data_IF_992776020074
#
_entry.id   IF_992776020074
#
_cell.length_a   1.000
_cell.length_b   1.000
_cell.length_c   1.000
_cell.angle_alpha   90.00
_cell.angle_beta   90.00
_cell.angle_gamma   90.00
#
_symmetry.space_group_name_H-M   'P 1'
#
loop_
_entity.id
_entity.type
_entity.pdbx_description
1 polymer ?
2 non-polymer ?
3 non-polymer ?
4 non-polymer ?
5 non-polymer ?
6 water ?
#
# COMPACT_ATOMS: atom_id res chain seq x y z
N UNK A 5 -3.70 40.35 -14.67
CA UNK A 5 -4.55 39.15 -14.71
C UNK A 5 -4.11 38.12 -13.67
N UNK A 6 -4.98 37.87 -12.70
CA UNK A 6 -4.71 36.91 -11.63
C UNK A 6 -3.57 37.38 -10.73
N UNK A 7 -3.92 37.83 -9.53
CA UNK A 7 -2.96 38.30 -8.55
C UNK A 7 -2.52 37.13 -7.66
N UNK A 8 -1.46 37.34 -6.89
CA UNK A 8 -0.96 36.32 -5.98
C UNK A 8 -2.06 35.98 -4.98
N UNK A 9 -2.78 37.00 -4.53
CA UNK A 9 -3.86 36.80 -3.58
C UNK A 9 -4.93 35.86 -4.13
N UNK A 10 -5.40 36.14 -5.34
CA UNK A 10 -6.42 35.31 -5.97
C UNK A 10 -5.89 33.91 -6.28
N UNK A 11 -4.65 33.83 -6.76
CA UNK A 11 -4.04 32.54 -7.10
C UNK A 11 -3.87 31.64 -5.87
N UNK A 12 -3.51 32.24 -4.74
CA UNK A 12 -3.31 31.48 -3.51
C UNK A 12 -4.58 30.73 -3.12
N UNK A 13 -5.71 31.41 -3.23
CA UNK A 13 -7.00 30.82 -2.89
C UNK A 13 -7.40 29.78 -3.93
N UNK A 14 -7.24 30.13 -5.20
CA UNK A 14 -7.59 29.24 -6.31
C UNK A 14 -6.76 27.95 -6.29
N UNK A 15 -5.48 28.09 -5.94
CA UNK A 15 -4.61 26.93 -5.89
C UNK A 15 -5.15 25.87 -4.92
N UNK A 16 -5.62 26.30 -3.75
CA UNK A 16 -6.16 25.35 -2.78
C UNK A 16 -7.43 24.68 -3.30
N UNK A 17 -8.26 25.45 -4.00
CA UNK A 17 -9.49 24.92 -4.56
C UNK A 17 -9.16 23.82 -5.55
N UNK A 18 -8.16 24.08 -6.39
CA UNK A 18 -7.73 23.12 -7.41
C UNK A 18 -7.11 21.87 -6.79
N UNK A 19 -6.25 22.04 -5.79
CA UNK A 19 -5.62 20.90 -5.15
C UNK A 19 -6.67 19.99 -4.53
N UNK A 20 -7.64 20.58 -3.83
CA UNK A 20 -8.70 19.81 -3.19
C UNK A 20 -9.55 19.05 -4.20
N UNK A 21 -9.94 19.71 -5.27
CA UNK A 21 -10.77 19.09 -6.30
C UNK A 21 -9.99 18.00 -7.04
N UNK A 22 -8.78 18.34 -7.47
CA UNK A 22 -7.93 17.39 -8.19
C UNK A 22 -7.55 16.19 -7.32
N UNK A 23 -7.28 16.44 -6.04
CA UNK A 23 -6.92 15.35 -5.15
C UNK A 23 -8.10 14.41 -4.94
N UNK A 24 -9.32 14.95 -4.91
CA UNK A 24 -10.50 14.11 -4.75
C UNK A 24 -10.63 13.23 -5.98
N UNK A 25 -10.47 13.81 -7.16
CA UNK A 25 -10.56 13.04 -8.40
C UNK A 25 -9.48 11.96 -8.43
N UNK A 26 -8.28 12.29 -7.96
CA UNK A 26 -7.19 11.31 -7.94
C UNK A 26 -7.49 10.18 -6.97
N UNK A 27 -8.13 10.51 -5.86
CA UNK A 27 -8.50 9.52 -4.86
C UNK A 27 -9.46 8.52 -5.51
N UNK A 28 -10.43 9.04 -6.26
CA UNK A 28 -11.41 8.18 -6.92
C UNK A 28 -10.77 7.34 -8.01
N UNK A 29 -9.89 7.96 -8.78
CA UNK A 29 -9.21 7.29 -9.89
C UNK A 29 -8.16 6.27 -9.48
N UNK A 30 -7.28 6.67 -8.57
CA UNK A 30 -6.20 5.79 -8.13
C UNK A 30 -6.45 4.92 -6.91
N UNK A 31 -7.19 5.44 -5.94
CA UNK A 31 -7.45 4.69 -4.72
C UNK A 31 -8.72 3.85 -4.82
N UNK A 32 -9.78 4.40 -5.40
CA UNK A 32 -11.03 3.67 -5.52
C UNK A 32 -11.12 2.91 -6.85
N UNK A 33 -10.21 3.19 -7.76
CA UNK A 33 -10.22 2.57 -9.08
C UNK A 33 -11.60 2.79 -9.71
N UNK A 34 -12.15 3.97 -9.47
CA UNK A 34 -13.47 4.30 -9.99
C UNK A 34 -13.64 5.81 -10.15
N UNK A 35 -13.11 6.36 -11.25
CA UNK A 35 -13.22 7.81 -11.47
C UNK A 35 -14.67 8.27 -11.62
N UNK A 36 -14.94 9.51 -11.24
CA UNK A 36 -16.28 10.07 -11.36
C UNK A 36 -16.36 10.96 -12.60
N UNK A 37 -15.31 11.73 -12.85
CA UNK A 37 -15.30 12.62 -14.02
C UNK A 37 -14.44 12.06 -15.15
N UNK A 38 -14.65 12.58 -16.35
CA UNK A 38 -13.87 12.15 -17.50
C UNK A 38 -12.47 12.74 -17.36
N UNK A 39 -11.49 12.10 -17.96
CA UNK A 39 -10.12 12.56 -17.87
C UNK A 39 -9.91 14.02 -18.26
N UNK A 40 -10.57 14.48 -19.32
CA UNK A 40 -10.39 15.86 -19.75
C UNK A 40 -10.77 16.88 -18.69
N UNK A 41 -11.71 16.53 -17.81
CA UNK A 41 -12.12 17.45 -16.75
C UNK A 41 -10.94 17.60 -15.79
N UNK A 42 -10.33 16.48 -15.45
CA UNK A 42 -9.19 16.48 -14.56
C UNK A 42 -8.01 17.19 -15.23
N UNK A 43 -7.77 16.89 -16.50
CA UNK A 43 -6.66 17.49 -17.24
C UNK A 43 -6.77 19.01 -17.35
N UNK A 44 -7.99 19.51 -17.52
CA UNK A 44 -8.20 20.95 -17.63
C UNK A 44 -7.82 21.64 -16.33
N UNK A 45 -8.33 21.12 -15.22
CA UNK A 45 -8.04 21.73 -13.91
C UNK A 45 -6.57 21.60 -13.56
N UNK A 46 -5.97 20.47 -13.96
CA UNK A 46 -4.56 20.21 -13.68
C UNK A 46 -3.70 21.26 -14.38
N UNK A 47 -4.03 21.54 -15.64
CA UNK A 47 -3.28 22.53 -16.41
C UNK A 47 -3.43 23.91 -15.77
N UNK A 48 -4.63 24.22 -15.27
CA UNK A 48 -4.84 25.51 -14.63
C UNK A 48 -3.93 25.62 -13.41
N UNK A 49 -3.83 24.54 -12.64
CA UNK A 49 -2.98 24.55 -11.46
C UNK A 49 -1.52 24.68 -11.88
N UNK A 50 -1.12 23.98 -12.94
CA UNK A 50 0.25 24.08 -13.41
C UNK A 50 0.58 25.52 -13.80
N UNK A 51 -0.36 26.19 -14.44
CA UNK A 51 -0.12 27.58 -14.83
C UNK A 51 0.06 28.46 -13.61
N UNK A 52 -0.76 28.24 -12.58
CA UNK A 52 -0.67 29.03 -11.36
C UNK A 52 0.66 28.80 -10.64
N UNK A 53 1.07 27.54 -10.54
CA UNK A 53 2.33 27.19 -9.87
C UNK A 53 3.54 27.68 -10.64
N UNK A 54 3.44 27.71 -11.96
CA UNK A 54 4.55 28.17 -12.79
C UNK A 54 4.74 29.67 -12.59
N UNK A 55 3.63 30.38 -12.49
CA UNK A 55 3.63 31.82 -12.29
C UNK A 55 4.05 32.19 -10.87
N UNK A 56 3.61 31.40 -9.90
CA UNK A 56 3.94 31.64 -8.50
C UNK A 56 4.43 30.35 -7.86
N UNK A 57 5.68 29.96 -8.14
CA UNK A 57 6.24 28.73 -7.58
C UNK A 57 6.12 28.57 -6.07
N UNK A 58 5.95 29.68 -5.36
CA UNK A 58 5.83 29.64 -3.91
C UNK A 58 4.52 28.99 -3.47
N UNK A 59 3.59 28.83 -4.41
CA UNK A 59 2.30 28.21 -4.11
C UNK A 59 2.33 26.69 -4.24
N UNK A 60 3.46 26.15 -4.67
CA UNK A 60 3.58 24.70 -4.79
C UNK A 60 3.61 24.11 -3.38
N UNK A 61 2.81 23.07 -3.16
CA UNK A 61 2.75 22.42 -1.86
C UNK A 61 3.02 20.92 -2.00
N UNK A 62 3.41 20.26 -0.89
CA UNK A 62 3.68 18.81 -0.92
C UNK A 62 2.50 17.95 -1.38
N UNK A 63 1.28 18.43 -1.12
CA UNK A 63 0.10 17.67 -1.51
C UNK A 63 -0.49 18.05 -2.86
N UNK A 64 0.21 18.90 -3.62
CA UNK A 64 -0.29 19.28 -4.93
C UNK A 64 -0.11 18.11 -5.87
N UNK A 65 -1.13 17.77 -6.67
CA UNK A 65 -1.01 16.64 -7.58
C UNK A 65 0.10 16.80 -8.63
N UNK A 66 0.59 18.02 -8.82
CA UNK A 66 1.64 18.26 -9.80
C UNK A 66 2.98 17.69 -9.32
N UNK A 67 3.08 17.39 -8.04
CA UNK A 67 4.33 16.86 -7.49
C UNK A 67 4.51 15.36 -7.71
N UNK A 68 3.48 14.69 -8.20
CA UNK A 68 3.54 13.26 -8.47
C UNK A 68 4.61 12.87 -9.47
N UNK A 69 4.99 13.81 -10.33
CA UNK A 69 6.00 13.53 -11.35
C UNK A 69 7.42 13.49 -10.80
N UNK A 70 7.57 13.80 -9.51
CA UNK A 70 8.88 13.78 -8.89
C UNK A 70 9.83 14.86 -9.38
N UNK A 71 11.10 14.73 -9.00
CA UNK A 71 12.09 15.71 -9.41
C UNK A 71 13.38 15.60 -8.63
N UNK A 72 13.27 15.31 -7.34
CA UNK A 72 14.46 15.17 -6.51
C UNK A 72 15.28 13.98 -6.94
N UNK A 73 16.59 14.07 -6.72
CA UNK A 73 17.53 13.00 -7.03
C UNK A 73 18.38 12.86 -5.77
N UNK A 74 18.29 11.73 -5.08
CA UNK A 74 19.06 11.52 -3.86
C UNK A 74 20.43 10.91 -4.14
N UNK A 75 21.31 10.98 -3.14
CA UNK A 75 22.66 10.42 -3.25
C UNK A 75 22.62 9.01 -2.70
N UNK A 76 21.60 8.74 -1.89
CA UNK A 76 21.42 7.44 -1.28
C UNK A 76 20.23 7.53 -0.32
N UNK A 77 19.88 6.43 0.31
CA UNK A 77 18.75 6.44 1.24
C UNK A 77 19.20 6.43 2.69
N UNK A 78 18.53 7.23 3.51
CA UNK A 78 18.85 7.29 4.93
C UNK A 78 18.23 6.05 5.57
N UNK A 79 18.75 5.64 6.72
CA UNK A 79 18.20 4.47 7.41
C UNK A 79 16.82 4.87 7.93
N UNK A 80 15.90 3.92 7.94
CA UNK A 80 14.54 4.15 8.43
C UNK A 80 14.20 3.14 9.51
N UNK A 81 14.37 3.52 10.78
CA UNK A 81 14.08 2.62 11.90
C UNK A 81 12.60 2.29 12.02
N UNK A 82 12.30 1.11 12.51
CA UNK A 82 10.94 0.65 12.74
C UNK A 82 10.85 0.30 14.23
N UNK A 83 10.52 1.29 15.07
CA UNK A 83 10.42 1.04 16.50
C UNK A 83 9.42 -0.07 16.77
N UNK A 84 8.40 -0.15 15.91
CA UNK A 84 7.41 -1.21 15.99
C UNK A 84 7.89 -2.07 14.82
N UNK A 85 8.39 -3.28 15.11
CA UNK A 85 8.88 -4.14 14.03
C UNK A 85 7.90 -4.53 12.95
N UNK A 86 8.43 -4.77 11.76
CA UNK A 86 7.62 -5.22 10.64
C UNK A 86 7.92 -6.71 10.58
N UNK A 87 7.01 -7.49 11.14
CA UNK A 87 7.18 -8.94 11.20
C UNK A 87 7.04 -9.68 9.88
N UNK A 88 7.57 -10.90 9.88
CA UNK A 88 7.48 -11.79 8.73
C UNK A 88 6.29 -12.69 9.04
N UNK A 89 6.02 -13.65 8.15
CA UNK A 89 4.91 -14.58 8.36
C UNK A 89 5.41 -16.01 8.29
N UNK A 90 4.80 -16.87 9.10
CA UNK A 90 5.14 -18.29 9.08
C UNK A 90 4.41 -18.81 7.86
N UNK A 91 4.94 -19.84 7.21
CA UNK A 91 4.33 -20.39 6.01
C UNK A 91 3.65 -21.74 6.16
N UNK A 92 2.68 -21.97 5.28
CA UNK A 92 1.94 -23.22 5.23
C UNK A 92 1.89 -23.57 3.76
N UNK A 93 1.87 -24.86 3.42
CA UNK A 93 1.86 -25.24 2.00
C UNK A 93 0.78 -26.24 1.62
N UNK A 94 0.12 -26.83 2.60
CA UNK A 94 -0.93 -27.81 2.32
C UNK A 94 -2.17 -27.56 3.16
N UNK A 95 -3.26 -28.22 2.81
CA UNK A 95 -4.50 -28.08 3.57
C UNK A 95 -4.19 -28.51 5.00
N UNK A 96 -3.35 -29.54 5.13
CA UNK A 96 -2.95 -30.06 6.43
C UNK A 96 -2.31 -28.95 7.27
N UNK A 97 -1.38 -28.21 6.67
CA UNK A 97 -0.71 -27.12 7.39
C UNK A 97 -1.72 -26.11 7.94
N UNK A 98 -2.69 -25.74 7.11
CA UNK A 98 -3.70 -24.77 7.48
C UNK A 98 -4.60 -25.22 8.63
N UNK A 99 -5.08 -26.46 8.58
CA UNK A 99 -5.91 -26.98 9.64
C UNK A 99 -5.06 -27.18 10.90
N UNK A 100 -3.76 -27.41 10.70
CA UNK A 100 -2.85 -27.60 11.82
C UNK A 100 -2.70 -26.25 12.52
N UNK A 101 -2.65 -25.18 11.73
CA UNK A 101 -2.52 -23.84 12.28
C UNK A 101 -3.75 -23.56 13.13
N UNK A 102 -4.93 -23.87 12.59
CA UNK A 102 -6.18 -23.66 13.29
C UNK A 102 -6.22 -24.45 14.60
N UNK A 103 -5.71 -25.69 14.57
CA UNK A 103 -5.70 -26.50 15.78
C UNK A 103 -4.89 -25.82 16.88
N UNK A 104 -3.71 -25.34 16.53
CA UNK A 104 -2.85 -24.67 17.50
C UNK A 104 -3.51 -23.41 18.05
N UNK A 105 -4.21 -22.69 17.18
CA UNK A 105 -4.90 -21.47 17.59
C UNK A 105 -6.01 -21.79 18.59
N UNK A 106 -6.81 -22.81 18.28
CA UNK A 106 -7.89 -23.21 19.18
C UNK A 106 -7.32 -23.75 20.49
N UNK A 107 -6.20 -24.45 20.40
CA UNK A 107 -5.58 -25.01 21.61
C UNK A 107 -5.17 -23.90 22.57
N UNK A 108 -4.65 -22.81 22.02
CA UNK A 108 -4.21 -21.68 22.83
C UNK A 108 -5.34 -20.78 23.30
N UNK A 109 -6.29 -20.48 22.42
CA UNK A 109 -7.40 -19.60 22.76
C UNK A 109 -8.50 -20.28 23.56
N UNK A 110 -8.78 -21.54 23.25
CA UNK A 110 -9.80 -22.29 23.97
C UNK A 110 -11.20 -22.25 23.39
N UNK A 111 -11.32 -21.79 22.14
CA UNK A 111 -12.62 -21.72 21.47
C UNK A 111 -12.39 -21.45 19.99
N UNK A 112 -13.40 -21.74 19.14
CA UNK A 112 -13.23 -21.49 17.70
C UNK A 112 -13.06 -19.98 17.50
N UNK A 113 -12.32 -19.59 16.48
CA UNK A 113 -12.13 -18.17 16.20
C UNK A 113 -12.32 -17.83 14.73
N UNK A 114 -12.68 -16.58 14.46
CA UNK A 114 -12.89 -16.11 13.11
C UNK A 114 -11.54 -15.67 12.53
N UNK A 115 -11.40 -15.79 11.22
CA UNK A 115 -10.17 -15.42 10.54
C UNK A 115 -10.43 -14.44 9.41
N UNK A 116 -9.59 -13.42 9.32
CA UNK A 116 -9.69 -12.45 8.25
C UNK A 116 -8.74 -13.00 7.20
N UNK A 117 -9.22 -13.17 5.97
CA UNK A 117 -8.40 -13.69 4.90
C UNK A 117 -8.12 -12.62 3.87
N UNK A 118 -6.87 -12.52 3.47
CA UNK A 118 -6.42 -11.52 2.50
C UNK A 118 -5.48 -12.18 1.50
N UNK A 119 -5.30 -11.53 0.36
CA UNK A 119 -4.40 -12.06 -0.66
C UNK A 119 -2.99 -11.58 -0.34
N UNK A 120 -2.00 -12.44 -0.57
CA UNK A 120 -0.61 -12.06 -0.35
C UNK A 120 -0.13 -11.48 -1.67
N UNK A 121 0.10 -10.17 -1.69
CA UNK A 121 0.56 -9.47 -2.89
C UNK A 121 2.06 -9.64 -3.12
N UNK A 122 2.44 -10.02 -4.33
CA UNK A 122 3.85 -10.20 -4.65
C UNK A 122 4.48 -8.84 -4.95
N UNK A 123 5.02 -8.20 -3.92
CA UNK A 123 5.64 -6.90 -4.10
C UNK A 123 6.67 -6.62 -3.02
N UNK A 124 6.82 -5.34 -2.68
CA UNK A 124 7.77 -4.91 -1.65
C UNK A 124 6.98 -4.33 -0.46
N UNK A 125 7.30 -4.76 0.76
CA UNK A 125 6.61 -4.25 1.94
C UNK A 125 7.02 -2.79 2.20
N UNK A 126 6.05 -1.96 2.55
CA UNK A 126 6.31 -0.55 2.82
C UNK A 126 5.61 -0.05 4.09
N UNK A 127 6.18 0.97 4.69
CA UNK A 127 5.61 1.58 5.89
C UNK A 127 5.40 3.06 5.59
N UNK A 128 4.19 3.56 5.87
CA UNK A 128 3.84 4.95 5.60
C UNK A 128 3.44 5.67 6.89
N UNK A 129 4.17 6.73 7.23
CA UNK A 129 3.91 7.50 8.44
C UNK A 129 3.29 8.87 8.13
N UNK A 130 2.25 9.21 8.87
CA UNK A 130 1.54 10.48 8.72
C UNK A 130 1.50 11.23 10.04
N UNK A 131 1.66 12.54 9.97
CA UNK A 131 1.59 13.38 11.16
C UNK A 131 0.55 14.46 10.85
N UNK A 132 -0.53 14.47 11.63
CA UNK A 132 -1.59 15.44 11.43
C UNK A 132 -2.18 15.33 10.01
N UNK A 133 -2.19 14.11 9.49
CA UNK A 133 -2.73 13.86 8.17
C UNK A 133 -1.76 14.05 7.02
N UNK A 134 -0.57 14.58 7.34
CA UNK A 134 0.45 14.82 6.33
C UNK A 134 1.45 13.68 6.20
N UNK A 135 1.71 13.24 4.97
CA UNK A 135 2.69 12.17 4.72
C UNK A 135 4.08 12.69 5.07
N UNK A 136 4.77 12.00 5.99
CA UNK A 136 6.10 12.44 6.41
C UNK A 136 7.23 11.43 6.21
N UNK A 137 6.89 10.14 6.13
CA UNK A 137 7.93 9.14 5.90
C UNK A 137 7.43 7.89 5.22
N UNK A 138 8.20 7.45 4.24
CA UNK A 138 7.89 6.24 3.52
C UNK A 138 9.13 5.39 3.70
N UNK A 139 8.97 4.12 4.03
CA UNK A 139 10.14 3.28 4.24
C UNK A 139 9.94 1.84 3.82
N UNK A 140 11.03 1.20 3.44
CA UNK A 140 11.00 -0.22 3.05
C UNK A 140 11.10 -0.98 4.37
N UNK A 141 10.79 -2.28 4.32
CA UNK A 141 10.87 -3.12 5.50
C UNK A 141 12.31 -3.40 5.91
N UNK A 142 13.18 -3.58 4.92
CA UNK A 142 14.58 -3.86 5.20
C UNK A 142 14.69 -5.19 5.93
N UNK A 143 15.35 -5.18 7.09
CA UNK A 143 15.52 -6.40 7.87
C UNK A 143 14.47 -6.56 8.98
N UNK A 144 13.44 -5.71 8.94
CA UNK A 144 12.39 -5.80 9.95
C UNK A 144 12.40 -4.73 11.01
N UNK A 145 13.59 -4.25 11.38
CA UNK A 145 13.69 -3.20 12.39
C UNK A 145 14.36 -1.97 11.81
N UNK A 146 15.02 -2.13 10.67
CA UNK A 146 15.65 -1.00 9.99
C UNK A 146 15.55 -1.18 8.48
N UNK A 147 14.94 -0.19 7.84
CA UNK A 147 14.79 -0.22 6.39
C UNK A 147 15.41 1.01 5.76
N UNK A 148 14.97 1.36 4.57
CA UNK A 148 15.48 2.53 3.87
C UNK A 148 14.40 3.60 3.77
N UNK A 149 14.78 4.86 3.94
CA UNK A 149 13.85 5.96 3.85
C UNK A 149 13.65 6.29 2.36
N UNK A 150 12.54 5.83 1.80
CA UNK A 150 12.23 6.07 0.37
C UNK A 150 11.03 7.01 0.24
N UNK A 151 10.92 7.95 1.18
CA UNK A 151 9.83 8.92 1.20
C UNK A 151 9.63 9.62 -0.14
N UNK A 152 10.71 10.18 -0.70
CA UNK A 152 10.62 10.91 -1.97
C UNK A 152 10.10 10.06 -3.12
N UNK A 153 10.50 8.80 -3.18
CA UNK A 153 10.03 7.92 -4.23
C UNK A 153 8.54 7.63 -4.06
N UNK A 154 8.12 7.37 -2.82
CA UNK A 154 6.73 7.06 -2.56
C UNK A 154 5.79 8.23 -2.80
N UNK A 155 6.33 9.43 -2.84
CA UNK A 155 5.51 10.61 -3.11
C UNK A 155 5.02 10.53 -4.55
N UNK A 156 5.71 9.75 -5.38
CA UNK A 156 5.32 9.64 -6.78
C UNK A 156 4.34 8.51 -7.07
N UNK A 157 4.16 7.61 -6.09
CA UNK A 157 3.22 6.50 -6.26
C UNK A 157 1.82 7.08 -6.08
N UNK A 158 1.12 7.20 -7.21
CA UNK A 158 -0.21 7.80 -7.27
C UNK A 158 -1.27 7.43 -6.25
N UNK A 159 -1.26 6.18 -5.77
CA UNK A 159 -2.26 5.76 -4.80
C UNK A 159 -1.89 6.09 -3.35
N UNK A 160 -0.68 6.60 -3.12
CA UNK A 160 -0.25 6.98 -1.77
C UNK A 160 -0.74 8.40 -1.49
N UNK A 161 -1.65 8.56 -0.53
CA UNK A 161 -2.14 9.91 -0.24
C UNK A 161 -1.08 10.80 0.40
N UNK A 162 -1.02 12.05 -0.03
CA UNK A 162 -0.07 13.01 0.55
C UNK A 162 -0.72 13.69 1.75
N UNK A 163 -2.05 13.70 1.78
CA UNK A 163 -2.81 14.26 2.89
C UNK A 163 -4.04 13.37 3.10
N UNK A 164 -4.23 12.89 4.32
CA UNK A 164 -5.35 12.00 4.65
C UNK A 164 -6.69 12.71 4.76
N UNK A 165 -7.76 11.93 4.76
CA UNK A 165 -9.12 12.47 4.86
C UNK A 165 -9.31 13.16 6.21
N UNK A 166 -8.56 12.70 7.21
CA UNK A 166 -8.61 13.27 8.56
C UNK A 166 -7.19 13.58 9.02
N UNK A 167 -6.99 14.73 9.71
CA UNK A 167 -5.67 15.12 10.18
C UNK A 167 -5.16 14.27 11.34
N UNK A 168 -5.10 12.96 11.14
CA UNK A 168 -4.62 12.06 12.19
C UNK A 168 -3.16 11.64 12.01
N UNK A 169 -2.54 11.22 13.11
CA UNK A 169 -1.16 10.79 13.10
C UNK A 169 -1.14 9.28 13.27
N UNK A 170 -0.70 8.59 12.22
CA UNK A 170 -0.65 7.14 12.23
C UNK A 170 0.47 6.61 11.35
N UNK A 171 0.74 5.32 11.47
CA UNK A 171 1.73 4.65 10.66
C UNK A 171 1.06 3.37 10.16
N UNK A 172 0.98 3.22 8.85
CA UNK A 172 0.34 2.05 8.27
C UNK A 172 1.31 1.31 7.37
N UNK A 173 1.01 0.04 7.11
CA UNK A 173 1.89 -0.76 6.29
C UNK A 173 1.12 -1.60 5.28
N UNK A 174 1.81 -1.96 4.20
CA UNK A 174 1.20 -2.76 3.18
C UNK A 174 2.23 -3.13 2.14
N UNK A 175 1.76 -3.36 0.93
CA UNK A 175 2.62 -3.75 -0.18
C UNK A 175 2.61 -2.71 -1.29
N UNK A 176 3.78 -2.49 -1.88
CA UNK A 176 3.88 -1.60 -3.04
C UNK A 176 4.22 -2.61 -4.13
N UNK A 177 3.45 -2.63 -5.21
CA UNK A 177 3.70 -3.61 -6.27
C UNK A 177 3.53 -2.99 -7.64
N UNK A 178 3.87 -3.78 -8.67
CA UNK A 178 3.71 -3.33 -10.04
C UNK A 178 2.71 -4.25 -10.74
N UNK A 179 1.60 -3.68 -11.25
CA UNK A 179 0.59 -4.50 -11.93
C UNK A 179 1.21 -5.27 -13.10
N UNK A 180 0.63 -6.42 -13.43
CA UNK A 180 1.12 -7.25 -14.52
C UNK A 180 1.36 -6.49 -15.82
N UNK A 181 0.36 -5.74 -16.26
CA UNK A 181 0.48 -4.99 -17.50
C UNK A 181 1.66 -4.04 -17.50
N UNK A 182 1.84 -3.31 -16.40
CA UNK A 182 2.95 -2.37 -16.30
C UNK A 182 4.28 -3.10 -16.26
N UNK A 183 4.29 -4.29 -15.66
CA UNK A 183 5.49 -5.11 -15.58
C UNK A 183 5.88 -5.49 -17.01
N UNK A 184 4.89 -5.97 -17.77
CA UNK A 184 5.14 -6.36 -19.16
C UNK A 184 5.66 -5.18 -19.97
N UNK A 185 4.98 -4.05 -19.87
CA UNK A 185 5.37 -2.83 -20.59
C UNK A 185 6.79 -2.42 -20.24
N UNK A 186 7.10 -2.44 -18.94
CA UNK A 186 8.42 -2.05 -18.49
C UNK A 186 9.53 -2.94 -19.08
N UNK A 187 9.31 -4.24 -19.08
CA UNK A 187 10.32 -5.14 -19.64
C UNK A 187 10.53 -4.90 -21.12
N UNK A 188 9.45 -4.57 -21.83
CA UNK A 188 9.56 -4.29 -23.26
C UNK A 188 10.43 -3.06 -23.47
N UNK A 189 10.25 -2.05 -22.62
CA UNK A 189 11.05 -0.83 -22.73
C UNK A 189 12.51 -1.13 -22.43
N UNK A 190 12.76 -2.01 -21.47
CA UNK A 190 14.13 -2.37 -21.13
C UNK A 190 14.75 -3.15 -22.29
N UNK A 191 13.97 -4.02 -22.92
CA UNK A 191 14.46 -4.79 -24.05
C UNK A 191 14.81 -3.83 -25.19
N UNK A 192 14.01 -2.78 -25.33
CA UNK A 192 14.24 -1.80 -26.38
C UNK A 192 15.52 -1.01 -26.11
N UNK A 193 15.81 -0.77 -24.84
CA UNK A 193 17.01 -0.01 -24.47
C UNK A 193 18.23 -0.86 -24.14
N UNK A 194 18.17 -2.15 -24.49
CA UNK A 194 19.30 -3.03 -24.22
C UNK A 194 19.62 -3.29 -22.77
N UNK A 195 18.60 -3.29 -21.92
CA UNK A 195 18.78 -3.53 -20.48
C UNK A 195 18.30 -4.92 -20.10
N UNK A 196 18.79 -5.43 -18.97
CA UNK A 196 18.37 -6.73 -18.48
C UNK A 196 16.94 -6.58 -17.97
N UNK A 197 16.06 -7.48 -18.36
CA UNK A 197 14.66 -7.42 -17.91
C UNK A 197 14.55 -7.84 -16.45
N UNK A 198 13.46 -7.47 -15.80
CA UNK A 198 13.24 -7.89 -14.42
C UNK A 198 12.62 -9.28 -14.51
N UNK A 199 13.07 -10.18 -13.64
CA UNK A 199 12.58 -11.56 -13.64
C UNK A 199 11.11 -11.72 -13.30
N UNK A 200 10.59 -10.82 -12.46
CA UNK A 200 9.19 -10.87 -12.06
C UNK A 200 8.74 -9.53 -11.50
N UNK A 201 7.42 -9.32 -11.33
CA UNK A 201 6.88 -8.07 -10.79
C UNK A 201 7.52 -7.64 -9.47
N UNK A 202 7.80 -8.61 -8.60
CA UNK A 202 8.41 -8.29 -7.31
C UNK A 202 9.75 -7.59 -7.49
N UNK A 203 10.62 -8.17 -8.31
CA UNK A 203 11.93 -7.58 -8.55
C UNK A 203 11.81 -6.22 -9.24
N UNK A 204 10.78 -6.07 -10.07
CA UNK A 204 10.56 -4.82 -10.79
C UNK A 204 10.17 -3.71 -9.82
N UNK A 205 9.32 -4.04 -8.85
CA UNK A 205 8.89 -3.05 -7.87
C UNK A 205 10.04 -2.70 -6.93
N UNK A 206 10.80 -3.70 -6.52
CA UNK A 206 11.93 -3.48 -5.62
C UNK A 206 13.01 -2.65 -6.31
N UNK A 207 13.31 -2.98 -7.56
CA UNK A 207 14.30 -2.23 -8.30
C UNK A 207 13.86 -0.81 -8.55
N UNK A 208 12.57 -0.63 -8.81
CA UNK A 208 12.01 0.70 -9.06
C UNK A 208 12.14 1.58 -7.82
N UNK A 209 11.85 1.03 -6.65
CA UNK A 209 11.94 1.81 -5.42
C UNK A 209 13.36 2.05 -4.93
N UNK A 210 14.34 1.41 -5.57
CA UNK A 210 15.74 1.59 -5.20
C UNK A 210 16.34 2.71 -6.04
N UNK A 211 15.61 3.13 -7.07
CA UNK A 211 16.06 4.20 -7.96
C UNK A 211 16.21 5.49 -7.17
N UNK A 212 17.33 6.19 -7.37
CA UNK A 212 17.59 7.43 -6.66
C UNK A 212 16.93 8.64 -7.31
N UNK A 213 16.63 8.54 -8.60
CA UNK A 213 15.99 9.63 -9.32
C UNK A 213 14.47 9.44 -9.27
N UNK A 214 13.80 10.26 -8.46
CA UNK A 214 12.36 10.15 -8.32
C UNK A 214 11.58 10.30 -9.63
N UNK A 215 12.16 10.98 -10.61
CA UNK A 215 11.49 11.17 -11.90
C UNK A 215 11.29 9.83 -12.61
N UNK A 216 12.28 8.95 -12.46
CA UNK A 216 12.21 7.62 -13.07
C UNK A 216 11.15 6.80 -12.36
N UNK A 217 11.17 6.85 -11.02
CA UNK A 217 10.20 6.11 -10.23
C UNK A 217 8.77 6.50 -10.58
N UNK A 218 8.54 7.80 -10.72
CA UNK A 218 7.22 8.32 -11.05
C UNK A 218 6.61 7.70 -12.31
N UNK A 219 7.45 7.23 -13.20
CA UNK A 219 6.98 6.63 -14.45
C UNK A 219 6.86 5.11 -14.41
N UNK A 220 7.17 4.50 -13.26
CA UNK A 220 7.12 3.04 -13.13
C UNK A 220 5.74 2.41 -12.87
N UNK A 221 4.72 3.24 -12.72
CA UNK A 221 3.36 2.75 -12.50
C UNK A 221 3.19 1.81 -11.30
N UNK A 222 3.83 2.15 -10.18
CA UNK A 222 3.70 1.33 -8.98
C UNK A 222 2.35 1.62 -8.32
N UNK A 223 1.81 0.64 -7.59
CA UNK A 223 0.54 0.81 -6.90
C UNK A 223 0.67 0.23 -5.50
N UNK A 224 -0.40 0.33 -4.72
CA UNK A 224 -0.34 -0.16 -3.34
C UNK A 224 -1.61 -0.82 -2.82
N UNK A 225 -1.45 -1.56 -1.73
CA UNK A 225 -2.53 -2.22 -1.01
C UNK A 225 -2.06 -2.18 0.44
N UNK A 226 -2.78 -1.44 1.29
CA UNK A 226 -2.42 -1.33 2.71
C UNK A 226 -3.24 -2.31 3.53
N UNK A 227 -2.64 -2.94 4.52
CA UNK A 227 -3.38 -3.91 5.33
C UNK A 227 -2.99 -3.98 6.79
N UNK A 228 -2.06 -3.13 7.21
CA UNK A 228 -1.61 -3.13 8.61
C UNK A 228 -1.61 -1.75 9.24
N UNK A 229 -2.09 -1.70 10.48
CA UNK A 229 -2.07 -0.48 11.24
C UNK A 229 -1.01 -0.77 12.31
N UNK A 230 0.09 -0.02 12.28
CA UNK A 230 1.18 -0.22 13.23
C UNK A 230 0.98 0.73 14.40
N UNK A 231 0.83 2.00 14.10
CA UNK A 231 0.59 3.02 15.11
C UNK A 231 -0.84 3.49 14.86
N UNK A 232 -1.75 3.02 15.71
CA UNK A 232 -3.18 3.35 15.60
C UNK A 232 -3.57 4.81 15.74
N UNK A 233 -2.84 5.56 16.56
CA UNK A 233 -3.21 6.94 16.75
C UNK A 233 -4.63 6.90 17.27
N UNK A 234 -5.56 7.66 16.67
CA UNK A 234 -6.96 7.67 17.11
C UNK A 234 -7.84 6.59 16.48
N UNK A 235 -7.25 5.71 15.67
CA UNK A 235 -8.03 4.66 15.01
C UNK A 235 -8.77 3.74 15.99
N UNK A 236 -10.00 3.38 15.63
CA UNK A 236 -10.88 2.58 16.48
C UNK A 236 -10.98 1.07 16.23
N UNK A 237 -10.44 0.57 15.12
CA UNK A 237 -10.52 -0.86 14.82
C UNK A 237 -10.12 -1.77 15.98
N UNK A 238 -10.87 -2.86 16.15
CA UNK A 238 -10.58 -3.84 17.20
C UNK A 238 -10.35 -5.23 16.59
N UNK A 239 -10.52 -5.31 15.28
CA UNK A 239 -10.34 -6.56 14.54
C UNK A 239 -9.63 -6.22 13.24
N UNK A 240 -8.99 -7.21 12.63
CA UNK A 240 -8.27 -6.98 11.38
C UNK A 240 -9.22 -6.56 10.25
N UNK A 241 -10.39 -7.17 10.18
CA UNK A 241 -11.34 -6.83 9.13
C UNK A 241 -11.77 -5.37 9.31
N UNK A 242 -11.96 -4.96 10.56
CA UNK A 242 -12.32 -3.58 10.87
C UNK A 242 -11.17 -2.66 10.47
N UNK A 243 -9.94 -3.12 10.70
CA UNK A 243 -8.77 -2.32 10.36
C UNK A 243 -8.74 -2.05 8.86
N UNK A 244 -9.02 -3.06 8.07
CA UNK A 244 -9.02 -2.92 6.62
C UNK A 244 -10.06 -1.89 6.18
N UNK A 245 -11.24 -1.94 6.79
CA UNK A 245 -12.28 -0.98 6.43
C UNK A 245 -11.90 0.43 6.86
N UNK A 246 -11.26 0.54 8.01
CA UNK A 246 -10.85 1.85 8.52
C UNK A 246 -9.73 2.44 7.70
N UNK A 247 -8.82 1.59 7.24
CA UNK A 247 -7.71 2.05 6.39
C UNK A 247 -8.30 2.67 5.13
N UNK A 248 -9.34 2.03 4.61
CA UNK A 248 -10.00 2.53 3.41
C UNK A 248 -10.68 3.87 3.74
N UNK A 249 -11.36 3.91 4.87
CA UNK A 249 -12.06 5.11 5.31
C UNK A 249 -11.17 6.35 5.40
N UNK A 250 -9.95 6.19 5.91
CA UNK A 250 -9.07 7.32 6.05
C UNK A 250 -8.29 7.71 4.79
N UNK A 251 -8.48 6.98 3.70
CA UNK A 251 -7.82 7.36 2.46
C UNK A 251 -6.84 6.41 1.76
N UNK A 252 -6.57 5.24 2.33
CA UNK A 252 -5.62 4.33 1.69
C UNK A 252 -6.29 3.34 0.75
N UNK A 253 -5.49 2.75 -0.14
CA UNK A 253 -6.00 1.77 -1.07
C UNK A 253 -5.87 0.42 -0.39
N UNK A 254 -6.94 -0.35 -0.39
CA UNK A 254 -6.93 -1.66 0.24
C UNK A 254 -7.36 -2.69 -0.80
N UNK A 255 -7.01 -3.96 -0.56
CA UNK A 255 -7.38 -5.01 -1.49
C UNK A 255 -8.83 -5.42 -1.20
N UNK A 256 -9.70 -5.34 -2.22
CA UNK A 256 -11.12 -5.67 -2.10
C UNK A 256 -11.48 -7.15 -1.97
N UNK A 257 -10.52 -8.05 -2.10
CA UNK A 257 -10.81 -9.48 -2.02
C UNK A 257 -10.82 -10.05 -0.62
N UNK A 258 -10.65 -9.20 0.38
CA UNK A 258 -10.65 -9.64 1.77
C UNK A 258 -11.97 -10.29 2.15
N UNK A 259 -11.92 -11.23 3.08
CA UNK A 259 -13.13 -11.91 3.54
C UNK A 259 -13.00 -12.37 4.98
N UNK A 260 -14.03 -12.11 5.78
CA UNK A 260 -14.03 -12.55 7.17
C UNK A 260 -14.66 -13.94 7.17
N UNK A 261 -13.88 -14.94 7.59
CA UNK A 261 -14.37 -16.32 7.62
C UNK A 261 -14.66 -16.76 9.04
N UNK A 262 -15.84 -17.35 9.25
CA UNK A 262 -16.26 -17.80 10.57
C UNK A 262 -15.79 -19.22 10.90
N UNK A 263 -15.16 -19.89 9.95
CA UNK A 263 -14.68 -21.24 10.20
C UNK A 263 -13.44 -21.56 9.36
N UNK A 264 -12.66 -22.52 9.83
CA UNK A 264 -11.46 -22.92 9.12
C UNK A 264 -11.85 -23.52 7.76
N UNK A 265 -13.06 -24.06 7.69
CA UNK A 265 -13.53 -24.64 6.44
C UNK A 265 -13.82 -23.51 5.45
N UNK A 266 -14.32 -22.40 5.97
CA UNK A 266 -14.61 -21.25 5.11
C UNK A 266 -13.26 -20.70 4.66
N UNK A 267 -12.26 -20.81 5.53
CA UNK A 267 -10.91 -20.35 5.21
C UNK A 267 -10.37 -21.15 4.02
N UNK A 268 -10.49 -22.46 4.09
CA UNK A 268 -9.98 -23.30 3.02
C UNK A 268 -10.73 -23.06 1.72
N UNK A 269 -12.01 -22.77 1.81
CA UNK A 269 -12.82 -22.50 0.62
C UNK A 269 -12.32 -21.21 -0.02
N UNK A 270 -11.90 -20.26 0.81
CA UNK A 270 -11.37 -19.00 0.32
C UNK A 270 -10.08 -19.27 -0.45
N UNK A 271 -9.23 -20.09 0.13
CA UNK A 271 -7.96 -20.44 -0.49
C UNK A 271 -8.19 -21.07 -1.88
N UNK A 272 -9.10 -22.03 -1.94
CA UNK A 272 -9.42 -22.69 -3.20
C UNK A 272 -10.01 -21.73 -4.23
N UNK A 273 -10.85 -20.81 -3.76
CA UNK A 273 -11.49 -19.84 -4.62
C UNK A 273 -10.51 -18.92 -5.34
N UNK A 274 -9.55 -18.38 -4.60
CA UNK A 274 -8.59 -17.47 -5.19
C UNK A 274 -7.40 -18.14 -5.84
N UNK A 275 -7.21 -19.42 -5.54
CA UNK A 275 -6.12 -20.15 -6.17
C UNK A 275 -6.58 -20.32 -7.62
N UNK A 276 -7.90 -20.37 -7.79
CA UNK A 276 -8.51 -20.52 -9.10
C UNK A 276 -8.64 -19.20 -9.85
N UNK A 277 -8.99 -18.14 -9.12
CA UNK A 277 -9.15 -16.81 -9.72
C UNK A 277 -7.81 -16.14 -9.97
N UNK A 278 -6.74 -16.74 -9.44
CA UNK A 278 -5.39 -16.20 -9.55
C UNK A 278 -5.01 -15.53 -10.88
N UNK A 279 -5.07 -16.29 -11.97
CA UNK A 279 -4.70 -15.76 -13.28
C UNK A 279 -5.58 -14.61 -13.76
N UNK A 280 -6.76 -14.46 -13.17
CA UNK A 280 -7.67 -13.40 -13.58
C UNK A 280 -7.37 -12.04 -12.95
N UNK A 281 -6.56 -12.04 -11.90
CA UNK A 281 -6.21 -10.79 -11.22
C UNK A 281 -5.17 -9.97 -11.99
N UNK A 282 -5.28 -8.64 -11.95
CA UNK A 282 -4.34 -7.76 -12.65
C UNK A 282 -2.98 -7.65 -11.96
N UNK A 283 -2.83 -8.35 -10.84
CA UNK A 283 -1.58 -8.35 -10.09
C UNK A 283 -1.23 -9.77 -9.65
N UNK A 284 0.05 -10.05 -9.47
CA UNK A 284 0.47 -11.38 -9.06
C UNK A 284 0.38 -11.55 -7.55
N UNK A 285 0.02 -12.75 -7.11
CA UNK A 285 -0.08 -13.07 -5.69
C UNK A 285 0.69 -14.37 -5.46
N UNK A 286 1.41 -14.46 -4.35
CA UNK A 286 2.17 -15.67 -4.06
C UNK A 286 1.48 -16.51 -3.00
N UNK A 287 0.27 -16.11 -2.62
CA UNK A 287 -0.46 -16.87 -1.62
C UNK A 287 -1.65 -16.17 -0.98
N UNK A 288 -2.03 -16.67 0.19
CA UNK A 288 -3.15 -16.17 0.97
C UNK A 288 -2.67 -15.98 2.41
N UNK A 289 -3.09 -14.88 3.06
CA UNK A 289 -2.69 -14.67 4.45
C UNK A 289 -3.93 -14.82 5.33
N UNK A 290 -3.80 -15.68 6.34
CA UNK A 290 -4.89 -15.97 7.28
C UNK A 290 -4.52 -15.38 8.64
N UNK A 291 -5.38 -14.49 9.15
CA UNK A 291 -5.12 -13.84 10.43
C UNK A 291 -6.28 -13.98 11.42
N UNK A 292 -5.96 -14.29 12.68
CA UNK A 292 -6.98 -14.38 13.70
C UNK A 292 -7.54 -12.96 13.68
N UNK A 293 -8.84 -12.82 13.48
CA UNK A 293 -9.47 -11.52 13.36
C UNK A 293 -9.44 -10.60 14.58
N UNK A 294 -9.83 -11.12 15.74
CA UNK A 294 -9.87 -10.32 16.96
C UNK A 294 -8.49 -9.93 17.49
N UNK A 295 -8.26 -8.63 17.66
CA UNK A 295 -6.97 -8.18 18.17
C UNK A 295 -6.71 -8.70 19.58
N UNK A 296 -7.77 -8.80 20.38
CA UNK A 296 -7.63 -9.29 21.76
C UNK A 296 -7.09 -10.72 21.75
N UNK A 297 -7.51 -11.50 20.76
CA UNK A 297 -7.05 -12.88 20.64
C UNK A 297 -5.64 -12.92 20.05
N UNK A 298 -5.32 -12.00 19.14
CA UNK A 298 -3.99 -11.95 18.57
C UNK A 298 -3.02 -11.71 19.72
N UNK A 299 -3.37 -10.77 20.59
CA UNK A 299 -2.55 -10.42 21.75
C UNK A 299 -2.24 -11.65 22.60
N UNK A 300 -3.26 -12.49 22.81
CA UNK A 300 -3.11 -13.70 23.60
C UNK A 300 -2.12 -14.68 22.98
N UNK A 301 -2.14 -14.77 21.64
CA UNK A 301 -1.26 -15.68 20.92
C UNK A 301 0.18 -15.17 20.86
N UNK A 302 0.35 -13.86 20.77
CA UNK A 302 1.68 -13.28 20.73
C UNK A 302 2.48 -13.54 19.47
N UNK A 303 3.78 -13.25 19.55
CA UNK A 303 4.68 -13.42 18.42
C UNK A 303 5.88 -14.31 18.74
N UNK A 304 6.41 -14.98 17.72
CA UNK A 304 7.60 -15.79 17.89
C UNK A 304 8.68 -14.72 17.72
N UNK A 305 9.93 -15.11 17.52
CA UNK A 305 10.98 -14.12 17.33
C UNK A 305 10.87 -13.50 15.94
N UNK A 306 10.30 -14.27 15.01
CA UNK A 306 10.17 -13.87 13.60
C UNK A 306 8.80 -13.41 13.13
N UNK A 307 7.76 -14.01 13.67
CA UNK A 307 6.42 -13.68 13.21
C UNK A 307 5.32 -13.88 14.24
N UNK A 308 4.11 -13.42 13.92
CA UNK A 308 3.03 -13.62 14.89
C UNK A 308 2.60 -15.07 14.88
N UNK A 309 2.09 -15.55 16.01
CA UNK A 309 1.59 -16.91 16.09
C UNK A 309 0.14 -16.92 15.63
N UNK A 310 -0.44 -15.73 15.48
CA UNK A 310 -1.83 -15.57 15.09
C UNK A 310 -2.10 -15.44 13.59
N UNK A 311 -1.09 -15.67 12.76
CA UNK A 311 -1.30 -15.58 11.32
C UNK A 311 -0.40 -16.58 10.62
N UNK A 312 -0.79 -16.93 9.39
CA UNK A 312 0.00 -17.85 8.59
C UNK A 312 -0.24 -17.52 7.13
N UNK A 313 0.78 -17.72 6.31
CA UNK A 313 0.67 -17.45 4.89
C UNK A 313 0.64 -18.76 4.13
N UNK A 314 -0.43 -19.00 3.39
CA UNK A 314 -0.52 -20.22 2.58
C UNK A 314 0.13 -19.87 1.25
N UNK A 315 1.28 -20.48 0.97
CA UNK A 315 2.03 -20.23 -0.25
C UNK A 315 1.66 -21.17 -1.40
N UNK A 316 1.44 -20.59 -2.57
CA UNK A 316 1.13 -21.37 -3.75
C UNK A 316 2.41 -22.06 -4.21
N UNK A 317 2.31 -23.31 -4.69
CA UNK A 317 3.49 -24.04 -5.13
C UNK A 317 4.29 -23.32 -6.23
X LIG B 1 9.86 -7.64 1.87
X LIG B 1 11.13 -8.45 1.25
X LIG B 1 10.45 -6.54 2.59
X LIG B 1 9.07 -7.26 0.90
X LIG B 1 9.31 -8.59 2.81
X LIG C 1 12.81 8.47 11.56
X LIG C 1 13.19 7.63 10.23
X LIG C 1 14.08 8.71 12.21
X LIG C 1 12.18 9.57 11.25
X LIG C 1 12.06 7.52 12.34
X LIG D 1 17.64 0.80 -13.85
X LIG D 1 18.17 -0.71 -14.15
X LIG D 1 17.82 0.98 -12.43
X LIG D 1 18.32 1.66 -14.57
X LIG D 1 16.24 0.71 -14.15
X LIG E 1 -15.30 8.70 -1.81
X LIG E 1 -14.64 7.31 -1.26
X LIG E 1 -14.27 9.70 -1.62
X LIG E 1 -15.64 8.57 -3.06
X LIG E 1 -16.37 8.93 -0.88
X LIG F 1 -1.72 13.65 -13.08
X LIG F 1 -1.57 12.22 -13.34
X LIG F 1 -1.90 11.31 -12.21
X LIG F 1 -0.09 11.89 -13.73
X LIG F 1 -2.40 11.88 -14.66
X LIG F 1 -2.09 10.68 -15.46
X LIG F 1 -3.33 10.24 -16.24
X LIG F 1 -4.40 9.85 -15.34
X LIG F 1 -3.96 11.32 -17.19
X LIG F 1 -4.30 10.75 -18.47
X LIG F 1 -5.18 11.79 -16.42
X LIG F 1 -6.23 12.29 -17.24
X LIG F 1 -5.62 10.58 -15.69
X LIG F 1 -6.35 10.86 -14.43
X LIG F 1 -7.76 10.91 -14.40
X LIG F 1 -8.39 11.19 -13.19
X LIG F 1 -9.92 11.25 -13.17
X LIG F 1 -10.43 11.51 -12.10
X LIG F 1 -10.62 11.03 -14.25
X LIG F 1 -7.62 11.43 -11.97
X LIG F 1 -6.20 11.37 -12.04
X LIG F 1 -5.53 11.08 -13.27
X LIG G 1 1.24 -6.17 15.20
X LIG G 1 -0.89 -9.46 3.91
X LIG G 1 1.44 -9.72 3.67
X LIG G 1 0.44 -9.40 5.86
X LIG G 1 1.72 -9.17 9.42
X LIG G 1 1.63 -9.61 5.08
X LIG G 1 2.87 -9.66 5.78
X LIG G 1 2.93 -9.53 7.17
X LIG G 1 1.72 -9.34 7.89
X LIG G 1 1.73 -7.64 9.71
X LIG G 1 0.19 -9.65 3.11
X LIG G 1 -0.78 -9.33 5.27
X LIG G 1 0.51 -9.28 7.21
X LIG G 1 -2.14 -9.38 3.34
X LIG G 1 2.52 -9.92 2.82
X LIG G 1 0.45 -9.81 10.05
X LIG G 1 2.93 -9.84 10.12
X LIG G 1 1.72 -7.25 11.12
X LIG G 1 2.82 -6.76 11.79
X LIG G 1 3.93 -6.63 11.26
X LIG G 1 2.66 -6.39 13.22
X LIG G 1 1.39 -6.54 13.85
X LIG G 1 2.35 -5.66 15.94
X LIG G 1 3.62 -5.51 15.28
X LIG G 1 3.77 -5.88 13.93
X LIG G 1 2.17 -5.32 17.29
X LIG G 1 3.21 -4.83 18.08
X LIG G 1 4.25 -5.67 18.63
X LIG G 1 5.27 -5.08 19.42
X LIG G 1 5.28 -3.69 19.68
X LIG G 1 4.26 -2.86 19.14
X LIG G 1 3.23 -3.43 18.34
X LIG H 1 6.35 -12.57 5.09
X LIG H 1 7.40 -13.30 5.76
X LIG H 1 6.92 -11.98 3.81
X LIG H 1 7.06 -13.07 2.86
X LIG H 1 5.69 -11.18 3.38
X LIG H 1 5.73 -9.75 3.29
X LIG I 1 -0.25 -20.86 18.30
X LIG I 1 0.26 -20.95 19.63
X LIG I 1 0.77 -21.13 17.19
X LIG I 1 1.31 -22.46 17.33
X LIG I 1 0.14 -21.07 15.80
X LIG I 1 1.09 -20.85 14.73
X LIG J 1 -2.11 -4.36 14.53
X LIG J 1 -1.90 -4.36 13.11
X LIG J 1 -2.87 -5.59 15.06
X LIG J 1 -2.29 -6.80 14.58
X LIG J 1 -3.14 -5.61 16.57
X LIG J 1 -1.98 -5.70 17.41
#
# INVERSE_FOLDING_TARGET
MEQQPLTLTAATTRAQELRKQLNQYSHEYYVKDQPSVEDYVYDRLYKELVDIETEFPDLITPDSPTQRVGGKVLSGFEKAPHDIPMYSLNDGFSKEDIFAFDERVRKAIGKPVAYCCELKIDGLAISLRYENGVFVRGATRGDGTVGENITENLRTVRSVPMRLTEPISVEVRGECYMPKQSFVALNEEREENGQDIFANPRNAAAGSLRQLDTKIVAKRNLNTFLYTVADFGPMKAKTQFEALEELSAIGFRTNPERQLCQSIDEVWAYIEEYHEKRSTLPYEIDGIVIKVNEFALQDELGFTVKAPRWAIAYKFPPEEAETVLEHHHHHH
SO4 S O1 O2 O3 O4
SO4 S O1 O2 O3 O4
SO4 S O1 O2 O3 O4
SO4 S O1 O2 O3 O4
NMN O3P P O1P O2P O5R C5R C4R O4R C3R O3R C2R O2R C1R N1 C2 C3 C7 O7 N7 C4 C5 C6
3B9 C15 C1 C2 C3 C8 C4 C5 C6 C7 C9 N1 N2 N3 N4 N5 C10 C11 N6 C12 O1 C13 C14 C16 C17 C18 O2 C19 C20 C21 C22 C23 C24
GOL C1 O1 C2 O2 C3 O3
GOL C1 O1 C2 O2 C3 O3
GOL C1 O1 C2 O2 C3 O3
#
